data_IF_511621955812
#
_entry.id   IF_511621955812
#
_cell.length_a   1.000
_cell.length_b   1.000
_cell.length_c   1.000
_cell.angle_alpha   90.00
_cell.angle_beta   90.00
_cell.angle_gamma   90.00
#
_symmetry.space_group_name_H-M   'P 1'
#
loop_
_entity.id
_entity.type
_entity.pdbx_description
1 polymer ?
#
# COMPACT_ATOMS: atom_id res chain seq x y z
N UNK A 1 -22.74 -10.20 10.84
CA UNK A 1 -21.50 -9.91 11.39
C UNK A 1 -20.96 -8.82 10.27
N UNK A 2 -19.91 -8.24 10.38
CA UNK A 2 -19.82 -6.81 9.52
C UNK A 2 -18.15 -7.74 8.74
N UNK A 3 -18.06 -6.74 7.49
CA UNK A 3 -17.00 -7.38 6.82
C UNK A 3 -15.74 -7.41 7.29
N UNK A 4 -15.71 -5.97 8.49
CA UNK A 4 -14.22 -6.10 9.36
C UNK A 4 -13.92 -6.75 10.19
N UNK A 5 -15.47 -7.36 11.08
CA UNK A 5 -15.10 -8.07 12.12
C UNK A 5 -15.19 -10.00 11.39
N UNK A 6 -15.36 -10.14 10.81
CA UNK A 6 -15.22 -11.83 9.69
C UNK A 6 -13.75 -11.10 9.91
N UNK A 7 -13.15 -10.30 8.56
CA UNK A 7 -11.92 -10.41 8.68
C UNK A 7 -10.89 -10.80 9.57
N UNK A 8 -11.08 -9.78 11.34
CA UNK A 8 -10.67 -9.80 12.18
C UNK A 8 -11.00 -11.50 13.34
N UNK A 9 -11.97 -12.00 12.99
CA UNK A 9 -12.13 -12.84 13.74
C UNK A 9 -11.33 -13.99 13.20
N UNK A 10 -11.15 -14.35 11.72
CA UNK A 10 -10.29 -15.16 10.84
C UNK A 10 -8.73 -15.25 10.75
N UNK A 11 -8.27 -13.80 11.15
CA UNK A 11 -7.33 -13.52 11.15
C UNK A 11 -6.63 -14.31 12.97
N UNK A 12 -8.14 -14.28 13.37
CA UNK A 12 -7.84 -14.73 15.19
C UNK A 12 -8.11 -16.21 14.78
N UNK A 13 -8.56 -17.33 13.63
CA UNK A 13 -8.52 -18.32 13.86
C UNK A 13 -9.77 -18.71 14.32
N UNK A 14 -11.26 -17.62 14.37
CA UNK A 14 -12.40 -17.31 15.37
C UNK A 14 -13.34 -18.24 14.19
N UNK A 15 -14.28 -19.02 14.95
CA UNK A 15 -15.62 -19.17 13.64
C UNK A 15 -16.35 -17.99 12.99
N UNK A 16 -16.37 -18.42 12.00
CA UNK A 16 -16.81 -16.97 11.12
C UNK A 16 -18.15 -17.61 9.94
N UNK A 17 -19.26 -16.96 9.96
CA UNK A 17 -20.43 -16.99 8.67
C UNK A 17 -20.40 -17.21 7.64
N UNK A 18 -18.70 -17.15 6.88
CA UNK A 18 -18.25 -17.24 5.71
C UNK A 18 -17.01 -17.27 5.73
N UNK A 19 -15.91 -17.90 4.65
CA UNK A 19 -14.70 -17.39 4.51
C UNK A 19 -14.34 -15.89 4.55
N UNK A 20 -13.41 -15.35 5.22
CA UNK A 20 -13.19 -13.84 4.77
C UNK A 20 -12.70 -13.54 3.30
N UNK A 21 -12.84 -12.47 2.78
CA UNK A 21 -12.20 -11.99 0.97
C UNK A 21 -11.90 -10.88 1.30
N UNK A 22 -10.38 -10.94 0.90
CA UNK A 22 -9.38 -9.70 1.54
C UNK A 22 -8.35 -9.85 0.27
N UNK A 23 -7.37 -8.83 0.32
CA UNK A 23 -6.16 -8.32 -0.52
C UNK A 23 -5.04 -8.48 1.14
N UNK A 24 -3.76 -8.92 0.99
CA UNK A 24 -2.95 -8.56 1.48
C UNK A 24 -1.80 -7.66 0.68
N UNK A 25 -2.36 -7.50 -0.56
CA UNK A 25 -1.34 -6.94 -1.64
C UNK A 25 -2.53 -6.01 -2.53
N UNK A 26 -3.20 -5.10 -2.02
CA UNK A 26 -3.68 -4.00 -3.14
C UNK A 26 -4.04 -4.89 -4.10
N UNK A 27 -5.73 -4.80 -4.94
CA UNK A 27 -6.06 -5.17 -6.31
C UNK A 27 -6.03 -4.16 -6.51
N UNK A 28 -5.89 -4.01 -8.32
CA UNK A 28 -6.20 -2.89 -8.94
C UNK A 28 -6.18 -3.14 -10.45
N UNK A 29 -7.55 -2.98 -11.30
CA UNK A 29 -7.22 -3.05 -12.52
C UNK A 29 -7.76 -1.58 -13.36
N UNK A 30 -7.42 -1.47 -14.58
CA UNK A 30 -7.51 -0.36 -15.64
C UNK A 30 -8.90 0.54 -15.19
N UNK A 31 -10.00 -0.84 -15.25
CA UNK A 31 -11.56 -0.30 -15.30
C UNK A 31 -11.77 -0.10 -13.95
N UNK A 32 -11.66 -0.46 -12.77
CA UNK A 32 -11.55 0.19 -11.20
C UNK A 32 -11.21 1.58 -11.22
N UNK A 33 -9.65 1.61 -11.67
CA UNK A 33 -9.22 2.89 -12.17
C UNK A 33 -10.14 4.12 -12.60
N UNK A 34 -10.66 3.61 -13.52
CA UNK A 34 -11.33 4.19 -14.70
C UNK A 34 -12.90 4.67 -13.64
N UNK A 35 -13.45 3.34 -13.09
CA UNK A 35 -14.73 3.88 -12.08
C UNK A 35 -14.68 4.84 -11.12
N UNK A 36 -13.35 4.91 -10.71
CA UNK A 36 -12.88 5.21 -9.19
C UNK A 36 -12.49 7.03 -9.89
N UNK A 37 -12.01 7.41 -11.08
CA UNK A 37 -11.26 8.45 -11.23
C UNK A 37 -10.47 8.56 -10.71
N UNK A 38 -9.31 7.48 -10.09
CA UNK A 38 -8.36 7.57 -9.50
C UNK A 38 -7.16 6.48 -9.70
N UNK A 39 -6.06 6.59 -10.74
CA UNK A 39 -5.30 5.64 -11.55
C UNK A 39 -3.70 6.31 -10.96
N UNK A 40 -2.85 4.87 -11.55
CA UNK A 40 -1.45 5.37 -11.57
C UNK A 40 -1.37 5.97 -12.75
N UNK A 41 -0.01 6.98 -12.63
CA UNK A 41 1.15 6.87 -11.41
C UNK A 41 0.16 7.80 -9.56
N UNK A 42 -0.37 8.69 -10.40
CA UNK A 42 -0.48 9.48 -9.06
C UNK A 42 -1.49 9.13 -8.30
N UNK A 43 -2.22 8.22 -8.27
CA UNK A 43 -2.12 7.32 -6.88
C UNK A 43 -1.50 6.17 -6.37
N UNK A 44 -0.05 6.54 -6.12
CA UNK A 44 1.49 6.45 -6.07
C UNK A 44 1.79 7.62 -4.69
N UNK A 45 1.06 8.83 -5.68
CA UNK A 45 1.89 10.25 -5.10
C UNK A 45 0.91 10.79 -3.82
N UNK A 46 -0.37 10.78 -4.27
CA UNK A 46 -1.53 11.24 -3.73
C UNK A 46 -2.34 10.45 -2.56
N UNK A 47 -2.37 11.25 -1.41
CA UNK A 47 -3.10 10.22 -0.58
C UNK A 47 -4.46 10.47 -0.30
N UNK A 48 -5.43 11.27 -1.01
CA UNK A 48 -6.96 11.02 -1.46
C UNK A 48 -7.10 10.22 -2.63
N UNK A 49 -6.18 10.52 -3.97
CA UNK A 49 -6.42 9.30 -4.71
C UNK A 49 -6.09 7.70 -4.71
N UNK A 50 -5.17 7.96 -3.53
CA UNK A 50 -4.60 6.68 -2.86
C UNK A 50 -6.00 5.72 -2.07
N UNK A 51 -6.11 6.40 -1.63
CA UNK A 51 -7.12 6.25 -0.62
C UNK A 51 -8.53 5.81 -0.90
N UNK A 52 -8.90 6.71 -1.95
CA UNK A 52 -10.24 6.29 -3.10
C UNK A 52 -9.96 5.38 -3.85
N UNK A 53 -9.22 4.92 -4.19
CA UNK A 53 -8.43 3.87 -5.03
C UNK A 53 -8.44 2.45 -4.45
N UNK A 54 -8.51 2.50 -2.88
CA UNK A 54 -7.89 1.37 -2.12
C UNK A 54 -9.61 1.42 -1.39
N UNK A 55 -10.35 1.92 -1.13
CA UNK A 55 -11.69 2.22 -0.78
C UNK A 55 -12.33 1.25 -1.62
N UNK A 56 -12.13 0.95 -3.33
CA UNK A 56 -12.70 0.36 -4.52
C UNK A 56 -12.48 -1.05 -4.01
N UNK A 57 -11.83 -1.77 -3.85
CA UNK A 57 -11.19 -2.91 -3.24
C UNK A 57 -12.74 -3.12 -2.04
N UNK A 58 -13.23 -2.96 -1.07
CA UNK A 58 -14.36 -3.14 -0.40
C UNK A 58 -15.60 -2.75 -1.30
N UNK A 59 -15.80 -1.29 -1.60
CA UNK A 59 -16.94 -0.94 -1.89
C UNK A 59 -17.31 -1.45 -3.42
N UNK A 60 -16.20 -1.63 -4.07
CA UNK A 60 -16.64 -2.12 -5.73
C UNK A 60 -16.61 -3.75 -5.49
N UNK A 61 -15.11 -4.39 -4.90
CA UNK A 61 -15.04 -5.64 -5.29
C UNK A 61 -15.32 -6.83 -4.12
N UNK A 62 -16.04 -5.71 -2.97
CA UNK A 62 -16.46 -6.59 -1.81
C UNK A 62 -15.40 -7.12 -0.68
N UNK A 63 -14.19 -6.67 -0.95
CA UNK A 63 -13.74 -7.53 -0.09
C UNK A 63 -13.92 -7.14 1.37
N UNK A 64 -13.30 -7.79 2.27
CA UNK A 64 -13.55 -7.43 3.64
C UNK A 64 -12.89 -6.62 4.67
N UNK A 65 -11.09 -6.06 4.23
CA UNK A 65 -10.30 -5.36 4.52
C UNK A 65 -10.08 -4.31 2.95
N UNK A 66 -9.68 -3.05 3.17
CA UNK A 66 -8.73 -2.11 2.56
C UNK A 66 -7.13 -1.83 3.33
N UNK A 67 -6.22 -1.93 1.70
CA UNK A 67 -5.11 -1.88 1.95
C UNK A 67 -4.71 -0.38 0.96
N UNK A 68 -4.52 0.53 1.49
CA UNK A 68 -3.91 1.60 0.50
C UNK A 68 -2.24 1.72 -0.26
N UNK A 69 -1.83 0.68 -0.13
CA UNK A 69 0.04 0.63 -0.59
C UNK A 69 0.09 -0.12 -1.80
N UNK A 70 -0.13 0.21 -2.73
CA UNK A 70 -0.29 -0.48 -4.30
C UNK A 70 1.32 -1.11 -4.86
N UNK A 71 2.11 -0.18 -4.45
CA UNK A 71 3.67 -0.49 -4.34
C UNK A 71 4.91 -0.84 -3.67
N UNK A 72 5.44 -1.83 -3.92
CA UNK A 72 6.47 -2.05 -2.72
C UNK A 72 7.67 -1.13 -2.94
N UNK A 73 7.86 -0.10 -3.25
CA UNK A 73 8.81 1.01 -3.36
C UNK A 73 8.86 2.53 -2.82
N UNK A 74 7.92 2.49 -1.75
CA UNK A 74 7.48 3.48 -0.95
C UNK A 74 8.76 3.77 0.24
N UNK A 75 8.99 2.70 0.90
CA UNK A 75 9.71 2.71 1.64
C UNK A 75 11.47 2.91 1.42
N UNK A 76 11.57 2.03 0.15
CA UNK A 76 12.78 2.34 -0.79
C UNK A 76 12.84 3.87 -1.05
N UNK A 77 12.18 4.49 -1.72
CA UNK A 77 11.79 5.83 -2.44
C UNK A 77 12.46 6.90 -1.09
N UNK A 78 11.81 6.56 -0.02
CA UNK A 78 11.95 7.36 1.28
C UNK A 78 13.69 7.20 1.65
N UNK A 79 14.34 6.53 1.61
CA UNK A 79 15.60 5.71 1.54
C UNK A 79 16.57 6.16 0.56
N UNK A 80 16.31 7.06 -0.35
CA UNK A 80 16.57 7.53 -1.40
C UNK A 80 16.59 6.78 -2.92
N UNK A 81 16.12 5.68 -2.86
CA UNK A 81 15.85 4.81 -4.27
C UNK A 81 15.04 5.85 -5.59
N UNK A 82 15.60 5.50 -6.69
CA UNK A 82 15.01 6.79 -7.38
C UNK A 82 14.34 5.90 -8.24
N UNK A 83 13.44 6.15 -7.60
CA UNK A 83 12.02 4.97 -8.36
C UNK A 83 11.34 5.93 -9.33
N UNK A 84 11.07 5.22 -10.66
CA UNK A 84 10.11 5.91 -11.70
C UNK A 84 8.88 5.32 -11.15
N UNK A 85 7.73 6.10 -10.94
CA UNK A 85 6.47 5.41 -10.69
C UNK A 85 5.67 5.17 -11.19
N UNK A 86 6.05 4.73 -12.34
CA UNK A 86 5.28 4.00 -13.81
C UNK A 86 4.38 4.77 -14.66
N UNK A 87 3.37 4.34 -14.77
CA UNK A 87 2.29 4.41 -15.84
C UNK A 87 1.05 3.82 -15.40
N UNK A 88 -0.03 4.05 -16.50
CA UNK A 88 -1.27 3.49 -16.01
C UNK A 88 -1.44 2.41 -15.61
N UNK A 89 -0.72 1.84 -16.65
CA UNK A 89 -0.47 0.01 -16.83
C UNK A 89 1.31 -0.95 -16.76
N UNK A 90 1.48 0.12 -15.69
CA UNK A 90 3.03 -0.38 -15.89
C UNK A 90 3.37 0.07 -13.84
N UNK A 91 3.63 -0.56 -13.37
CA UNK A 91 3.76 -0.82 -12.07
C UNK A 91 4.98 0.44 -11.86
N UNK A 92 5.89 0.81 -10.74
CA UNK A 92 6.51 1.38 -9.93
C UNK A 92 7.92 0.49 -10.10
N UNK A 93 9.32 1.09 -11.09
CA UNK A 93 9.94 0.18 -10.44
C UNK A 93 11.51 1.23 -10.30
N UNK A 94 12.92 0.22 -10.07
CA UNK A 94 13.98 0.91 -9.74
C UNK A 94 14.85 0.47 -10.42
N UNK A 95 16.08 0.86 -11.31
CA UNK A 95 16.67 0.38 -11.76
C UNK A 95 17.94 0.62 -10.93
N UNK A 96 18.38 1.64 -10.11
CA UNK A 96 19.72 1.90 -9.76
C UNK A 96 19.51 1.85 -8.04
N UNK A 97 20.25 0.82 -7.33
CA UNK A 97 20.64 0.41 -6.19
C UNK A 97 21.14 1.47 -5.45
N UNK A 98 20.68 2.52 -4.54
CA UNK A 98 21.46 3.69 -3.76
C UNK A 98 22.57 3.71 -3.26
N UNK A 99 22.89 1.99 -2.49
CA UNK A 99 23.53 1.90 -1.95
C UNK A 99 24.58 0.31 -2.03
N UNK A 100 26.16 0.63 -1.89
CA UNK A 100 26.53 -0.70 -1.81
C UNK A 100 26.72 -1.82 -0.47
N UNK A 101 26.79 -2.98 -0.92
CA UNK A 101 27.26 -4.06 0.09
C UNK A 101 28.51 -3.65 0.70
N UNK A 102 28.46 -3.39 2.05
CA UNK A 102 29.66 -3.18 3.07
C UNK A 102 29.65 -1.95 3.08
N UNK A 103 28.91 -0.78 2.44
CA UNK A 103 29.06 0.84 2.66
C UNK A 103 27.64 0.78 3.72
N UNK A 104 28.09 1.84 4.05
CA UNK A 104 27.71 2.78 5.19
C UNK A 104 26.12 3.24 4.90
N UNK A 105 25.26 2.71 5.77
CA UNK A 105 23.48 2.89 5.33
C UNK A 105 22.99 3.72 6.38
N UNK A 106 22.82 5.27 6.26
CA UNK A 106 22.63 6.15 6.98
C UNK A 106 20.76 6.11 6.58
N UNK A 107 19.76 5.80 7.76
CA UNK A 107 19.24 6.30 7.95
C UNK A 107 18.14 7.77 8.14
N UNK A 108 17.70 8.72 7.10
CA UNK A 108 17.48 9.81 7.17
C UNK A 108 16.39 9.94 8.56
N UNK A 109 16.63 10.98 9.50
CA UNK A 109 16.04 11.46 10.21
C UNK A 109 14.34 11.59 10.17
N UNK A 110 14.31 12.45 9.07
CA UNK A 110 12.84 12.68 8.08
C UNK A 110 12.31 11.59 7.58
N UNK A 111 12.65 10.08 8.11
CA UNK A 111 12.19 9.40 6.89
C UNK A 111 10.38 9.23 6.70
N UNK A 112 10.00 8.98 7.94
CA UNK A 112 8.38 9.53 7.85
C UNK A 112 7.48 10.54 7.33
N UNK A 113 8.16 11.33 7.26
CA UNK A 113 8.00 12.90 6.96
C UNK A 113 7.84 12.81 5.19
N UNK A 114 8.90 12.05 4.37
CA UNK A 114 9.41 12.18 3.31
C UNK A 114 8.00 12.11 2.34
N UNK A 115 7.92 12.42 1.08
CA UNK A 115 6.51 12.20 0.55
C UNK A 115 6.15 10.61 0.35
N UNK A 116 7.17 9.59 -0.21
CA UNK A 116 7.04 8.54 -0.22
C UNK A 116 6.30 7.56 0.81
N UNK A 117 6.79 7.72 2.13
CA UNK A 117 6.28 7.58 3.59
C UNK A 117 5.14 8.38 3.90
N UNK A 118 4.92 9.74 3.97
CA UNK A 118 4.00 10.52 4.68
C UNK A 118 2.59 10.08 3.56
N UNK A 119 2.72 9.86 1.99
CA UNK A 119 1.32 9.41 1.53
C UNK A 119 0.54 8.38 1.61
N UNK A 120 1.31 7.44 1.83
CA UNK A 120 0.78 6.03 2.43
C UNK A 120 0.25 5.92 4.18
N UNK A 121 0.95 6.87 4.81
CA UNK A 121 0.06 7.09 5.90
C UNK A 121 -1.13 7.41 5.85
N UNK A 122 -0.97 9.08 5.59
CA UNK A 122 -2.20 10.13 5.01
C UNK A 122 -3.33 9.10 4.81
N UNK A 123 -2.67 8.29 3.79
CA UNK A 123 -3.82 7.61 2.96
C UNK A 123 -4.88 7.03 4.00
N UNK A 124 -3.63 6.20 4.70
CA UNK A 124 -4.14 4.84 5.73
C UNK A 124 -5.09 5.78 6.82
N UNK A 125 -4.71 7.01 7.20
CA UNK A 125 -5.31 7.99 7.73
C UNK A 125 -7.17 8.20 7.33
N UNK A 126 -7.19 8.64 5.94
CA UNK A 126 -8.15 9.08 5.37
C UNK A 126 -9.05 7.44 5.31
N UNK A 127 -8.34 6.60 5.29
CA UNK A 127 -9.66 5.64 4.93
C UNK A 127 -9.84 4.85 6.75
N UNK A 128 -8.84 4.92 7.44
CA UNK A 128 -9.66 4.68 9.00
C UNK A 128 -10.49 5.67 9.06
N UNK A 129 -10.64 7.13 9.18
CA UNK A 129 -11.71 7.78 9.40
C UNK A 129 -12.78 7.51 8.83
N UNK A 130 -12.83 6.94 7.32
CA UNK A 130 -14.29 6.75 6.82
C UNK A 130 -14.81 5.54 6.56
N UNK A 131 -13.46 4.51 7.01
CA UNK A 131 -14.03 3.04 6.70
C UNK A 131 -13.95 2.39 7.96
N UNK A 132 -13.21 2.45 8.66
CA UNK A 132 -12.60 1.47 9.60
C UNK A 132 -14.43 0.66 10.37
N UNK A 133 -15.57 1.68 10.64
CA UNK A 133 -15.91 1.12 11.20
C UNK A 133 -16.89 -0.18 10.46
N UNK A 134 -16.19 -0.49 9.65
CA UNK A 134 -17.21 -1.62 8.81
C UNK A 134 -16.33 -2.25 7.82
N UNK A 135 -15.13 -2.20 7.54
CA UNK A 135 -14.03 -2.84 7.05
C UNK A 135 -12.57 -2.74 7.67
N UNK A 136 -12.01 -4.08 7.69
CA UNK A 136 -10.74 -3.87 8.21
C UNK A 136 -9.37 -2.93 7.25
N UNK A 137 -8.85 -1.73 8.03
CA UNK A 137 -7.82 -1.06 7.66
C UNK A 137 -6.54 -1.59 7.68
N UNK A 138 -5.95 -2.53 6.69
CA UNK A 138 -4.27 -3.10 6.80
C UNK A 138 -3.79 -1.81 6.09
N UNK A 139 -2.50 -1.73 7.27
CA UNK A 139 -1.47 -1.17 6.77
C UNK A 139 -0.02 -2.42 6.61
N UNK A 140 0.26 -1.94 5.08
CA UNK A 140 1.84 -3.02 4.88
C UNK A 140 2.87 -1.90 5.13
N UNK A 141 3.95 -3.17 4.90
CA UNK A 141 5.22 -2.70 5.19
C UNK A 141 6.21 -3.47 4.66
N UNK A 142 7.51 -3.21 4.29
CA UNK A 142 8.25 -4.28 3.13
C UNK A 142 8.90 -5.22 5.08
N UNK A 143 9.50 -6.16 4.29
CA UNK A 143 9.91 -6.86 4.95
C UNK A 143 11.71 -6.35 4.64
N UNK A 144 12.54 -7.04 5.80
CA UNK A 144 13.83 -6.27 5.37
C UNK A 144 14.67 -7.00 4.51
N UNK A 145 14.28 -8.58 3.80
CA UNK A 145 15.13 -8.57 3.14
C UNK A 145 14.92 -8.14 1.76
N UNK A 146 13.13 -7.63 1.48
CA UNK A 146 12.83 -6.79 0.11
C UNK A 146 13.28 -5.76 0.34
N UNK A 147 13.46 -5.19 1.46
CA UNK A 147 13.89 -3.90 1.62
C UNK A 147 15.05 -3.99 0.80
N UNK A 148 16.36 -4.64 1.96
CA UNK A 148 17.63 -5.01 1.44
C UNK A 148 18.08 -5.04 -0.24
N UNK A 149 17.08 -5.93 -0.75
CA UNK A 149 17.06 -5.87 -2.25
C UNK A 149 17.09 -4.81 -2.79
N UNK A 150 15.87 -3.57 -2.48
CA UNK A 150 15.65 -2.52 -3.50
C UNK A 150 17.10 -2.20 -3.01
N UNK A 151 17.58 -2.09 -1.81
CA UNK A 151 18.55 -0.82 -1.39
C UNK A 151 19.86 -1.22 -1.86
N UNK A 152 20.47 -2.99 -1.94
CA UNK A 152 21.94 -3.26 -2.63
C UNK A 152 21.65 -3.51 -3.86
N UNK A 153 20.34 -3.56 -4.37
CA UNK A 153 20.94 -4.37 -6.06
C UNK A 153 21.54 -6.23 -6.04
N UNK A 154 20.41 -6.82 -5.11
CA UNK A 154 21.15 -7.85 -4.87
C UNK A 154 20.34 -8.70 -6.14
#
# INVERSE_FOLDING_TARGET
>A
MKPRDIFLAALRREPTPRPATGSATSVVTTDLMARVGAGFPEAHLDAGKMAALAAAGAEVLGFDNVMPLFSVWHESAALGCPVNWGARDRMPDCREAPFRIGGELSLPRDFLSRPACRVPLEALALLKKRLSAEFAVVGKVLGPWTLGYHLFGV
#
